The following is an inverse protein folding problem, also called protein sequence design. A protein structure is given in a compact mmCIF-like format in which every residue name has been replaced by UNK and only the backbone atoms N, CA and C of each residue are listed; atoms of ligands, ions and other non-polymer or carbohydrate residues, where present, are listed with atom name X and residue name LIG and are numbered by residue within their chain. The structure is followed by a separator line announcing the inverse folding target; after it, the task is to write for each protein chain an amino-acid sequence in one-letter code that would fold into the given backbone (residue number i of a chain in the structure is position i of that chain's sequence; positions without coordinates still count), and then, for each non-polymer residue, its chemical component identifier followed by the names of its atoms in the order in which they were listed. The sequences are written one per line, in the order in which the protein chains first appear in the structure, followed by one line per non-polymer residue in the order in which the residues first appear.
data_IF_516156267022
#
_entry.id   IF_516156267022
#
_cell.length_a   1.000
_cell.length_b   1.000
_cell.length_c   1.000
_cell.angle_alpha   90.00
_cell.angle_beta   90.00
_cell.angle_gamma   90.00
#
_symmetry.space_group_name_H-M   'P 1'
#
loop_
_entity.id
_entity.type
_entity.pdbx_description
1 polymer ?
#
# COMPACT_ATOMS: atom_id res chain seq x y z
N UNK A 1 42.67 -48.17 8.11
CA UNK A 1 41.47 -47.88 8.52
C UNK A 1 41.64 -46.32 8.53
N UNK A 2 41.10 -45.96 7.30
CA UNK A 2 41.39 -44.14 7.26
C UNK A 2 39.77 -43.98 7.03
N UNK A 3 39.95 -42.60 7.70
CA UNK A 3 37.85 -42.29 7.84
C UNK A 3 37.98 -41.51 6.65
N UNK A 4 36.74 -41.27 6.08
CA UNK A 4 36.09 -40.91 4.80
C UNK A 4 35.47 -39.51 5.88
N UNK A 5 35.44 -38.64 5.44
CA UNK A 5 34.56 -37.33 6.08
C UNK A 5 34.32 -36.66 4.64
N UNK A 6 32.66 -37.60 4.54
CA UNK A 6 31.91 -36.59 3.45
C UNK A 6 31.49 -35.15 4.22
N UNK A 7 32.80 -34.26 3.65
CA UNK A 7 32.14 -33.01 3.70
C UNK A 7 31.30 -32.56 2.87
N UNK A 8 29.64 -32.65 3.33
CA UNK A 8 28.69 -32.12 2.86
C UNK A 8 28.83 -30.52 2.62
N UNK A 9 29.27 -30.78 1.39
CA UNK A 9 29.31 -29.11 0.51
C UNK A 9 28.07 -28.33 1.07
N UNK A 10 28.33 -27.12 2.12
CA UNK A 10 26.96 -26.86 2.30
C UNK A 10 26.67 -26.37 0.72
N UNK A 11 25.48 -26.04 0.20
CA UNK A 11 24.90 -25.13 -0.36
C UNK A 11 25.26 -23.79 -0.04
N UNK A 12 25.94 -22.57 -0.65
CA UNK A 12 26.25 -21.62 -0.99
C UNK A 12 24.91 -21.05 -1.18
N UNK A 13 23.74 -20.57 -0.42
CA UNK A 13 22.71 -19.86 -0.78
C UNK A 13 22.75 -18.96 -1.68
N UNK A 14 22.27 -18.97 -3.10
CA UNK A 14 22.78 -17.65 -3.55
C UNK A 14 22.49 -16.55 -3.41
N UNK A 15 23.33 -15.79 -3.00
CA UNK A 15 22.58 -14.20 -3.00
C UNK A 15 20.96 -13.75 -3.23
N UNK A 16 21.01 -13.33 -2.18
CA UNK A 16 19.38 -12.89 -2.16
C UNK A 16 19.31 -11.96 -3.15
N UNK A 17 18.36 -12.79 -3.75
CA UNK A 17 18.55 -11.31 -5.27
C UNK A 17 18.00 -10.39 -4.98
N UNK A 18 18.65 -8.93 -5.00
CA UNK A 18 18.09 -7.77 -4.68
C UNK A 18 16.18 -7.55 -5.32
N UNK A 19 15.46 -7.24 -4.19
CA UNK A 19 13.99 -6.59 -4.75
C UNK A 19 13.79 -5.43 -4.80
N UNK A 20 14.61 -4.14 -5.56
CA UNK A 20 14.46 -2.45 -5.45
C UNK A 20 13.02 -2.21 -5.84
N UNK A 21 12.63 -2.51 -6.60
CA UNK A 21 11.07 -2.60 -6.77
C UNK A 21 10.10 -2.49 -5.63
N UNK A 22 10.28 -3.44 -5.50
CA UNK A 22 9.28 -4.28 -4.22
C UNK A 22 9.65 -3.19 -2.61
N UNK A 23 11.30 -2.79 -2.75
CA UNK A 23 11.49 -1.92 -1.41
C UNK A 23 10.76 -0.37 -1.74
N UNK A 24 10.67 -0.09 -3.17
CA UNK A 24 10.27 1.10 -3.26
C UNK A 24 8.74 1.04 -3.22
N UNK A 25 8.11 0.21 -3.71
CA UNK A 25 6.38 -0.08 -3.72
C UNK A 25 6.17 0.21 -2.63
N UNK A 26 6.95 -0.88 -1.15
CA UNK A 26 6.29 -0.72 -0.23
C UNK A 26 6.50 0.63 0.84
N UNK A 27 8.04 1.08 0.45
CA UNK A 27 8.51 2.55 0.90
C UNK A 27 7.40 4.10 0.68
N UNK A 28 6.80 3.26 -0.86
CA UNK A 28 5.98 4.86 -1.53
C UNK A 28 4.43 4.26 -0.83
N UNK A 29 3.99 3.29 -0.69
CA UNK A 29 2.76 2.63 0.18
C UNK A 29 3.27 3.15 1.45
N UNK A 30 3.67 3.25 2.18
CA UNK A 30 4.21 3.78 3.61
C UNK A 30 4.24 5.09 3.69
N UNK A 31 4.32 5.69 2.76
CA UNK A 31 4.51 7.19 2.34
C UNK A 31 2.95 7.82 1.85
N UNK A 32 2.54 6.94 1.23
CA UNK A 32 0.91 7.45 1.33
C UNK A 32 0.18 7.13 2.41
N UNK A 33 0.19 6.48 3.30
CA UNK A 33 -0.84 6.68 4.73
C UNK A 33 0.08 7.41 5.82
N UNK A 34 1.17 7.73 5.61
CA UNK A 34 1.94 8.95 6.54
C UNK A 34 1.71 9.74 5.76
N UNK A 35 1.43 10.64 4.40
CA UNK A 35 0.73 11.86 3.84
C UNK A 35 -0.28 12.21 4.12
N UNK A 36 -1.38 10.86 4.16
CA UNK A 36 -3.03 10.93 4.70
C UNK A 36 -3.13 11.15 6.27
N UNK A 37 -1.97 10.66 7.04
CA UNK A 37 -1.97 10.92 8.55
C UNK A 37 -1.89 12.55 8.65
N UNK A 38 -0.66 12.95 8.22
CA UNK A 38 -0.02 14.26 8.00
C UNK A 38 -0.95 15.68 7.62
N UNK A 39 -1.74 15.04 6.18
CA UNK A 39 -2.72 16.13 5.92
C UNK A 39 -4.00 15.98 6.97
N UNK A 40 -4.32 15.03 8.17
CA UNK A 40 -4.90 14.81 9.35
C UNK A 40 -6.31 14.83 8.58
N UNK A 41 -6.37 13.60 7.73
CA UNK A 41 -7.65 12.88 7.19
C UNK A 41 -7.57 11.27 8.18
N UNK A 42 -6.47 11.36 8.78
CA UNK A 42 -6.41 9.51 9.21
C UNK A 42 -5.48 8.91 8.23
N UNK A 43 -5.43 7.23 9.22
CA UNK A 43 -4.64 6.36 8.20
C UNK A 43 -5.84 4.98 8.46
N UNK A 44 -5.57 4.38 7.05
CA UNK A 44 -6.47 2.76 7.01
C UNK A 44 -6.62 1.94 8.76
N UNK A 45 -8.02 2.01 9.23
CA UNK A 45 -8.01 1.08 10.62
C UNK A 45 -7.95 2.40 11.50
N UNK A 46 -7.39 3.36 11.52
CA UNK A 46 -7.72 4.79 12.92
C UNK A 46 -8.82 4.46 13.36
N UNK A 47 -9.53 4.76 12.47
CA UNK A 47 -11.23 4.45 13.00
C UNK A 47 -11.50 3.45 13.75
N UNK A 48 -11.04 2.27 14.27
CA UNK A 48 -11.23 0.97 14.84
C UNK A 48 -10.16 1.05 16.31
N UNK A 49 -9.10 1.13 15.93
CA UNK A 49 -7.70 0.95 16.74
C UNK A 49 -6.93 2.16 16.97
N UNK A 50 -7.76 3.14 16.33
CA UNK A 50 -7.01 4.62 16.76
C UNK A 50 -5.60 4.57 16.25
N UNK A 51 -4.93 5.81 15.82
CA UNK A 51 -3.80 6.57 15.09
C UNK A 51 -2.60 5.50 15.74
N UNK A 52 -2.24 5.27 16.72
CA UNK A 52 -1.06 4.79 17.14
C UNK A 52 -1.10 3.51 17.13
N UNK A 53 -2.70 2.43 16.96
CA UNK A 53 -2.66 1.36 16.87
C UNK A 53 -2.38 0.62 15.53
N UNK A 54 -3.04 1.91 14.81
CA UNK A 54 -3.09 1.71 12.97
C UNK A 54 -1.51 2.01 12.64
N UNK A 55 -0.98 2.96 13.34
CA UNK A 55 0.74 3.56 12.95
C UNK A 55 1.39 1.78 12.90
N UNK A 56 1.44 1.67 14.36
CA UNK A 56 2.12 0.48 14.44
C UNK A 56 1.73 -0.98 13.49
N UNK A 57 0.38 -1.54 13.16
CA UNK A 57 -0.01 -1.77 12.36
C UNK A 57 0.90 -2.13 11.06
N UNK A 58 0.47 -0.53 10.08
CA UNK A 58 1.52 -0.41 9.04
C UNK A 58 3.02 -0.73 9.37
N UNK A 59 3.08 -0.21 10.31
CA UNK A 59 4.56 -0.39 10.59
C UNK A 59 5.33 -1.48 10.16
N UNK A 60 4.71 -2.83 11.13
CA UNK A 60 4.79 -4.16 10.68
C UNK A 60 4.49 -4.89 9.60
N UNK A 61 3.28 -4.44 9.21
CA UNK A 61 3.32 -4.84 7.20
C UNK A 61 4.42 -4.16 6.83
N UNK A 62 4.58 -3.30 6.63
CA UNK A 62 5.81 -2.83 5.75
C UNK A 62 6.98 -3.48 6.28
N UNK A 63 7.77 -3.32 7.48
CA UNK A 63 8.73 -3.86 7.75
C UNK A 63 8.77 -5.24 7.50
N UNK A 64 7.72 -6.16 7.56
CA UNK A 64 7.40 -7.40 7.24
C UNK A 64 7.91 -7.62 5.47
N UNK A 65 7.31 -6.91 4.91
CA UNK A 65 7.40 -7.07 3.59
C UNK A 65 8.86 -5.96 3.26
N UNK A 66 9.40 -5.07 3.93
CA UNK A 66 11.15 -4.87 3.92
C UNK A 66 11.85 -6.02 4.18
N UNK A 67 11.69 -6.99 5.28
CA UNK A 67 12.55 -8.09 5.46
C UNK A 67 12.35 -9.22 4.65
N UNK A 68 11.46 -9.61 3.96
CA UNK A 68 10.69 -10.66 2.88
C UNK A 68 11.76 -10.16 1.66
N UNK A 69 11.67 -9.18 1.31
CA UNK A 69 12.54 -8.36 0.20
C UNK A 69 14.12 -8.34 0.21
N UNK A 70 14.19 -8.87 1.03
CA UNK A 70 15.99 -9.19 1.51
C UNK A 70 16.19 -11.13 1.36
N UNK A 71 15.42 -11.59 1.42
CA UNK A 71 15.24 -13.05 1.48
C UNK A 71 15.09 -13.69 -0.44
N UNK A 72 15.56 -15.02 -0.61
CA UNK A 72 15.75 -15.72 -1.48
C UNK A 72 14.37 -15.47 -2.32
N UNK A 73 13.89 -16.57 -3.37
CA UNK A 73 12.87 -17.26 -4.07
C UNK A 73 11.37 -17.42 -3.18
N UNK A 74 11.97 -18.41 -1.83
CA UNK A 74 11.04 -18.30 -0.94
C UNK A 74 10.13 -17.58 -0.58
N UNK A 75 10.55 -15.98 -1.00
CA UNK A 75 9.15 -14.82 -0.65
C UNK A 75 8.62 -14.44 -1.68
N UNK A 76 8.48 -15.39 -2.84
CA UNK A 76 8.45 -14.57 -4.25
C UNK A 76 6.57 -14.35 -3.90
N UNK A 77 5.98 -15.59 -3.43
CA UNK A 77 4.34 -15.87 -3.07
C UNK A 77 4.21 -14.13 -2.14
N UNK A 78 4.43 -13.91 -1.26
CA UNK A 78 4.43 -13.37 -0.87
C UNK A 78 4.27 -12.13 -0.75
N UNK A 79 5.80 -11.40 -1.38
CA UNK A 79 5.99 -10.31 -2.31
C UNK A 79 4.81 -10.62 -3.21
N UNK A 80 4.76 -10.94 -4.03
CA UNK A 80 3.70 -11.01 -5.35
C UNK A 80 2.08 -10.41 -4.89
N UNK A 81 1.66 -10.90 -3.44
CA UNK A 81 0.84 -10.83 -2.95
C UNK A 81 0.96 -9.74 -2.09
N UNK A 82 2.00 -9.25 -1.55
CA UNK A 82 2.01 -7.80 -1.06
C UNK A 82 2.02 -6.79 -2.18
N UNK A 83 2.73 -7.18 -3.73
CA UNK A 83 2.66 -6.04 -4.54
C UNK A 83 1.69 -5.97 -5.30
N UNK A 84 0.60 -6.69 -5.44
CA UNK A 84 -0.45 -6.86 -6.02
C UNK A 84 -1.67 -6.32 -4.98
N UNK A 85 -1.56 -6.92 -3.80
CA UNK A 85 -2.80 -5.73 -2.62
C UNK A 85 -2.33 -4.20 -2.82
N UNK A 86 -1.22 -3.94 -3.24
CA UNK A 86 -0.43 -2.27 -3.06
C UNK A 86 -1.13 -1.54 -4.58
N UNK A 87 -1.23 -2.69 -5.59
CA UNK A 87 -2.12 -2.27 -7.03
C UNK A 87 -3.47 -2.46 -6.58
N UNK A 88 -3.72 -3.23 -5.90
CA UNK A 88 -5.61 -3.15 -5.73
C UNK A 88 -5.81 -2.03 -4.99
N UNK A 89 -4.92 -1.56 -3.58
CA UNK A 89 -5.43 -0.46 -3.14
C UNK A 89 -5.43 0.52 -3.89
N UNK A 90 -4.15 0.98 -4.43
CA UNK A 90 -4.05 2.22 -5.61
C UNK A 90 -5.19 2.47 -6.87
N UNK A 91 -5.85 0.72 -7.46
CA UNK A 91 -6.87 0.70 -7.86
C UNK A 91 -8.22 1.45 -7.22
N UNK A 92 -8.29 0.80 -6.22
CA UNK A 92 -9.72 1.21 -5.49
C UNK A 92 -9.39 2.81 -4.93
N UNK A 93 -8.29 3.32 -5.00
CA UNK A 93 -8.18 4.89 -4.56
C UNK A 93 -9.29 5.33 -6.06
N UNK A 94 -8.91 5.04 -7.30
CA UNK A 94 -8.54 6.11 -8.69
C UNK A 94 -9.58 5.33 -9.13
N UNK A 95 -10.79 4.12 -8.77
CA UNK A 95 -11.64 4.01 -9.24
C UNK A 95 -13.22 4.78 -7.75
N UNK A 96 -12.65 4.15 -6.40
CA UNK A 96 -13.29 4.55 -5.58
C UNK A 96 -13.58 5.81 -5.44
N UNK A 97 -12.66 7.36 -6.25
CA UNK A 97 -13.12 8.26 -5.57
C UNK A 97 -13.32 9.25 -6.51
N UNK A 98 -13.58 10.66 -6.44
CA UNK A 98 -13.72 11.39 -7.91
C UNK A 98 -12.68 11.30 -8.83
N UNK A 99 -12.25 11.40 -10.05
CA UNK A 99 -11.44 11.87 -10.95
C UNK A 99 -11.90 12.83 -12.26
N UNK A 100 -10.83 13.12 -12.57
CA UNK A 100 -10.58 14.01 -13.83
C UNK A 100 -9.80 13.61 -14.59
N UNK A 101 -10.27 13.57 -15.61
CA UNK A 101 -9.02 13.00 -16.77
C UNK A 101 -7.92 13.89 -16.66
N UNK A 102 -6.50 13.26 -17.18
CA UNK A 102 -4.98 14.39 -17.49
C UNK A 102 -5.38 14.50 -18.88
N UNK A 103 -4.74 15.38 -19.52
CA UNK A 103 -4.28 15.24 -21.02
C UNK A 103 -3.85 13.95 -21.51
N UNK A 104 -3.26 12.91 -21.24
CA UNK A 104 -3.18 11.70 -21.65
C UNK A 104 -4.18 10.39 -21.15
N UNK A 105 -5.62 11.17 -20.74
CA UNK A 105 -6.41 10.09 -20.62
C UNK A 105 -6.28 9.58 -19.16
N UNK A 106 -5.23 9.79 -18.03
CA UNK A 106 -5.26 8.98 -16.91
C UNK A 106 -6.34 9.67 -16.12
N UNK A 107 -6.66 8.67 -14.80
CA UNK A 107 -7.22 9.07 -13.79
C UNK A 107 -6.82 9.39 -13.19
N UNK A 108 -7.14 11.34 -12.71
CA UNK A 108 -6.46 11.97 -11.67
C UNK A 108 -7.35 12.45 -10.54
N UNK A 109 -6.97 11.60 -9.43
CA UNK A 109 -8.13 12.27 -8.37
C UNK A 109 -8.40 13.89 -8.02
N UNK A 110 -9.60 14.20 -8.19
CA UNK A 110 -9.62 15.64 -7.72
C UNK A 110 -10.26 15.87 -6.67
N UNK A 111 -10.40 14.72 -5.25
CA UNK A 111 -10.51 14.84 -4.36
C UNK A 111 -10.59 12.95 -3.60
N UNK A 112 -10.22 13.17 -2.19
CA UNK A 112 -10.08 11.59 -1.89
C UNK A 112 -9.71 11.97 -0.26
N UNK A 113 -10.89 10.56 0.31
CA UNK A 113 -10.51 10.47 1.55
C UNK A 113 -11.09 12.00 2.66
N UNK A 114 -11.15 13.04 1.81
CA UNK A 114 -11.34 14.63 2.37
C UNK A 114 -9.79 15.26 2.58
N UNK A 115 -8.80 14.81 1.69
CA UNK A 115 -7.44 15.18 1.44
C UNK A 115 -7.95 16.90 0.90
N UNK A 116 -8.90 16.90 0.15
CA UNK A 116 -9.30 18.16 -0.39
C UNK A 116 -8.29 17.94 -2.33
N UNK A 117 -8.97 18.91 -2.96
CA UNK A 117 -8.46 19.16 -4.15
C UNK A 117 -6.99 19.84 -4.43
N UNK A 118 -6.30 20.49 -2.91
CA UNK A 118 -5.40 21.20 -2.72
C UNK A 118 -4.40 20.54 -2.37
N UNK A 119 -4.54 19.10 -2.11
CA UNK A 119 -3.26 18.08 -2.30
C UNK A 119 -3.20 16.84 -3.21
N UNK A 120 -3.92 16.95 -4.00
CA UNK A 120 -3.93 16.11 -5.26
C UNK A 120 -3.09 16.14 -6.52
N UNK A 121 -2.43 17.26 -6.56
CA UNK A 121 -0.90 16.99 -7.51
C UNK A 121 0.24 16.97 -6.40
N UNK A 122 0.19 16.37 -4.74
CA UNK A 122 1.43 15.88 -4.82
C UNK A 122 0.75 13.99 -4.42
N UNK A 123 -0.74 14.24 -4.12
CA UNK A 123 -0.92 13.10 -3.35
C UNK A 123 -1.31 11.94 -4.89
N UNK A 124 -1.54 12.67 -6.29
CA UNK A 124 -1.52 11.41 -7.51
C UNK A 124 -0.36 10.79 -7.55
N UNK A 125 1.08 11.82 -7.39
CA UNK A 125 2.11 11.86 -7.60
C UNK A 125 2.70 9.76 -6.45
N UNK A 126 2.49 10.04 -5.56
CA UNK A 126 2.25 9.14 -4.93
C UNK A 126 2.11 7.86 -5.24
N UNK A 127 0.68 7.90 -5.36
CA UNK A 127 -0.10 6.57 -6.01
C UNK A 127 0.63 5.70 -7.22
N UNK A 128 0.72 7.06 -8.05
CA UNK A 128 0.87 6.56 -9.61
C UNK A 128 2.60 5.99 -9.45
N UNK A 129 3.26 6.25 -8.64
CA UNK A 129 4.77 6.03 -8.20
C UNK A 129 4.63 4.26 -7.65
N UNK A 130 4.11 4.63 -6.72
CA UNK A 130 3.48 3.33 -5.78
C UNK A 130 3.34 2.01 -6.95
N UNK A 131 2.25 2.72 -8.17
CA UNK A 131 1.57 1.64 -8.62
C UNK A 131 2.58 1.27 -10.06
N UNK A 132 2.73 2.28 -10.04
CA UNK A 132 4.36 1.80 -11.66
C UNK A 132 5.53 0.50 -10.67
N UNK A 133 5.82 1.46 -9.72
CA UNK A 133 6.87 0.22 -8.82
C UNK A 133 6.51 -0.84 -8.22
N UNK A 134 4.83 -0.85 -7.85
CA UNK A 134 4.36 -2.42 -7.68
C UNK A 134 4.03 -3.00 -9.16
N UNK A 135 4.06 -2.65 -10.11
CA UNK A 135 3.53 -3.84 -11.31
C UNK A 135 4.95 -3.72 -11.62
N UNK A 136 6.15 -2.53 -11.97
CA UNK A 136 7.24 -3.57 -12.43
C UNK A 136 7.87 -4.38 -11.64
N UNK A 137 7.55 -4.65 -9.89
CA UNK A 137 8.24 -5.82 -9.08
C UNK A 137 7.09 -6.51 -9.30
N UNK A 138 5.78 -6.61 -9.47
CA UNK A 138 5.52 -8.23 -10.35
C UNK A 138 5.86 -8.52 -11.45
N UNK A 139 6.18 -7.40 -12.29
CA UNK A 139 6.88 -7.89 -13.75
C UNK A 139 8.16 -8.60 -13.81
N UNK A 140 8.88 -8.09 -12.87
CA UNK A 140 10.10 -8.15 -12.77
C UNK A 140 11.07 -9.12 -11.74
N UNK A 141 10.42 -8.89 -10.76
CA UNK A 141 10.91 -9.53 -9.59
C UNK A 141 10.07 -11.08 -9.09
N UNK A 142 9.11 -10.97 -8.84
CA UNK A 142 8.25 -12.28 -8.61
C UNK A 142 8.51 -13.17 -9.15
N UNK A 143 9.54 -13.97 -9.89
CA UNK A 143 9.69 -14.71 -11.02
C UNK A 143 9.10 -16.00 -10.94
N UNK A 144 9.19 -16.41 -9.67
CA UNK A 144 8.34 -17.65 -9.65
C UNK A 144 7.53 -17.64 -8.82
N UNK A 145 6.82 -16.56 -8.95
CA UNK A 145 5.24 -16.47 -8.14
C UNK A 145 4.20 -16.44 -9.53
N UNK A 146 3.12 -17.28 -8.88
CA UNK A 146 2.12 -17.69 -10.08
C UNK A 146 1.28 -16.62 -10.46
N UNK A 147 0.83 -15.93 -11.66
CA UNK A 147 0.28 -15.08 -12.08
C UNK A 147 -1.32 -14.62 -11.39
N UNK A 148 -1.53 -16.01 -10.86
CA UNK A 148 -2.98 -15.53 -10.55
C UNK A 148 -2.78 -15.34 -8.72
N UNK A 149 -1.77 -14.83 -8.10
CA UNK A 149 -1.53 -14.35 -7.23
C UNK A 149 -1.73 -12.72 -7.12
N UNK A 150 -1.18 -11.87 -7.73
CA UNK A 150 -1.36 -10.70 -7.76
C UNK A 150 -2.83 -10.35 -8.18
N UNK A 151 -3.02 -11.31 -9.81
CA UNK A 151 -4.49 -11.05 -10.06
C UNK A 151 -5.88 -11.34 -9.19
N UNK A 152 -5.00 -12.52 -8.06
CA UNK A 152 -6.41 -12.47 -6.72
C UNK A 152 -6.56 -11.47 -6.19
N UNK A 153 -5.14 -10.58 -5.96
CA UNK A 153 -5.03 -9.61 -5.48
C UNK A 153 -5.95 -8.57 -5.44
N UNK A 154 -5.94 -8.30 -6.96
CA UNK A 154 -6.92 -7.51 -7.46
C UNK A 154 -8.69 -7.30 -7.50
N UNK A 155 -8.79 -8.61 -7.54
CA UNK A 155 -9.98 -9.34 -7.08
C UNK A 155 -10.53 -8.51 -5.65
N UNK A 156 -9.55 -8.11 -4.84
CA UNK A 156 -9.88 -7.04 -3.97
C UNK A 156 -10.55 -5.89 -4.05
N UNK A 157 -10.35 -4.96 -5.19
CA UNK A 157 -10.78 -3.50 -5.73
C UNK A 157 -11.94 -3.29 -4.18
N UNK A 158 -12.86 -4.00 -4.96
CA UNK A 158 -14.59 -3.01 -5.06
C UNK A 158 -14.64 -3.43 -3.19
N UNK A 159 -13.93 -4.60 -2.58
CA UNK A 159 -13.94 -4.77 -1.36
C UNK A 159 -13.34 -3.33 -0.29
N UNK A 160 -12.11 -2.78 -0.70
CA UNK A 160 -11.11 -2.03 -0.74
C UNK A 160 -11.85 -1.22 -1.02
N UNK A 161 -12.36 -0.33 -2.16
CA UNK A 161 -13.34 0.92 -1.93
C UNK A 161 -14.50 0.82 -1.39
N UNK A 162 -15.24 0.29 -0.84
CA UNK A 162 -16.31 -0.49 0.55
C UNK A 162 -15.31 0.25 1.81
N UNK A 163 -14.32 -0.64 1.63
CA UNK A 163 -13.65 -0.26 2.92
C UNK A 163 -13.66 0.98 3.16
N UNK A 164 -12.91 1.64 2.13
CA UNK A 164 -12.43 3.27 2.56
C UNK A 164 -13.58 3.93 2.68
N UNK A 165 -14.76 3.84 2.05
CA UNK A 165 -15.54 5.06 2.53
C UNK A 165 -16.02 4.77 3.56
N UNK A 166 -16.33 3.21 4.02
CA UNK A 166 -16.74 3.29 5.40
C UNK A 166 -15.44 3.98 6.65
N UNK A 167 -14.57 3.62 6.45
CA UNK A 167 -13.98 4.29 6.78
C UNK A 167 -13.49 5.62 6.89
N UNK A 168 -13.42 6.32 5.69
CA UNK A 168 -13.33 7.75 5.47
C UNK A 168 -14.76 8.20 6.61
N UNK A 169 -16.28 7.58 5.91
CA UNK A 169 -17.50 8.24 7.19
C UNK A 169 -17.75 7.95 8.43
N UNK A 170 -16.34 6.81 9.09
CA UNK A 170 -16.55 6.61 10.85
C UNK A 170 -15.26 8.09 11.18
N UNK A 171 -14.32 7.91 10.50
CA UNK A 171 -13.11 8.84 10.85
C UNK A 171 -13.80 10.38 10.75
N UNK A 172 -14.52 10.86 9.68
CA UNK A 172 -15.56 11.91 9.75
C UNK A 172 -16.52 12.09 10.62
N UNK A 173 -17.33 11.01 11.07
CA UNK A 173 -18.32 11.11 12.51
C UNK A 173 -17.51 11.16 13.75
N UNK A 174 -16.21 10.87 13.68
CA UNK A 174 -14.84 10.89 15.18
C UNK A 174 -14.27 12.17 14.78
N UNK A 175 -14.14 12.97 13.61
CA UNK A 175 -13.59 14.10 13.57
C UNK A 175 -14.71 15.12 14.31
N UNK A 176 -15.57 15.23 13.30
CA UNK A 176 -17.02 15.76 14.29
C UNK A 176 -17.23 15.78 15.69
N UNK A 177 -16.93 14.56 15.97
CA UNK A 177 -17.56 14.50 17.64
C UNK A 177 -16.42 15.05 18.50
N UNK A 178 -15.08 14.34 18.22
CA UNK A 178 -13.99 14.80 19.22
C UNK A 178 -12.35 14.60 17.76
N UNK A 179 -12.67 16.08 17.20
CA UNK A 179 -11.19 16.22 16.61
C UNK A 179 -10.37 16.30 17.71
N UNK A 180 -9.02 15.83 16.33
CA UNK A 180 -8.04 15.62 17.03
C UNK A 180 -6.58 16.03 15.79
N UNK A 181 -5.65 15.96 16.39
CA UNK A 181 -4.28 16.32 15.45
C UNK A 181 -4.71 15.65 13.67
N UNK A 182 -4.90 14.35 13.97
CA UNK A 182 -4.56 13.07 12.78
C UNK A 182 -6.13 12.76 12.28
N UNK A 183 -7.34 13.67 12.20
CA UNK A 183 -8.48 13.38 11.44
C UNK A 183 -9.30 15.06 12.02
N UNK A 184 -8.37 16.07 12.06
CA UNK A 184 -9.33 17.41 12.33
C UNK A 184 -9.64 18.10 10.63
N UNK A 185 -8.81 17.37 9.56
CA UNK A 185 -9.21 17.79 8.49
C UNK A 185 -10.64 17.88 7.76
N UNK A 186 -10.68 16.64 8.63
CA UNK A 186 -12.39 15.72 7.93
C UNK A 186 -13.79 16.59 8.44
N UNK A 187 -12.98 17.75 9.77
CA UNK A 187 -14.52 18.61 10.34
C UNK A 187 -14.78 19.35 9.11
N UNK A 188 -13.67 19.98 7.82
CA UNK A 188 -14.11 20.68 7.40
C UNK A 188 -14.52 20.45 6.06
N UNK A 189 -14.86 19.13 5.57
CA UNK A 189 -15.44 18.64 4.67
C UNK A 189 -16.87 18.96 5.02
N UNK A 190 -17.81 19.25 4.19
CA UNK A 190 -19.10 19.74 3.57
C UNK A 190 -19.93 17.96 3.28
N UNK A 191 -20.87 18.09 3.73
CA UNK A 191 -21.66 17.03 3.31
C UNK A 191 -21.73 16.88 1.49
N UNK A 192 -21.77 15.53 0.86
CA UNK A 192 -21.46 15.81 -0.56
C UNK A 192 -22.71 16.36 -0.28
N UNK A 193 -23.30 16.05 -1.60
CA UNK A 193 -25.02 16.56 -1.90
C UNK A 193 -25.27 15.17 -1.97
#
# INVERSE_FOLDING_TARGET
MTASWLTRSGAAGQPAERRPLTRLTVVSLAGHVVFELGAGVGMPLASVIGPYGAAGFWTLVTGGVLAASARDESADKLLAAANGFGIAAISAHLLGWPTRRTRTGLPWLSDCEGLGPELMPFYNPILYFSGATGLLAILRENRTARWYLPMAMLGLVPGLIAFQHWEHRRLRRQAQARPAWWNRRLQRVAPAP
#
